data_IF_049079513511
#
_entry.id   IF_049079513511
#
_cell.length_a   1.000
_cell.length_b   1.000
_cell.length_c   1.000
_cell.angle_alpha   90.00
_cell.angle_beta   90.00
_cell.angle_gamma   90.00
#
_symmetry.space_group_name_H-M   'P 1'
#
loop_
_entity.id
_entity.type
_entity.pdbx_description
1 polymer ?
#
# COMPACT_ATOMS: atom_id res chain seq x y z
N UNK A 1 9.04 -30.92 -22.96
CA UNK A 1 9.06 -29.42 -22.81
C UNK A 1 7.96 -28.89 -21.40
N UNK A 2 8.24 -28.79 -20.39
CA UNK A 2 6.67 -28.30 -19.65
C UNK A 2 6.98 -26.92 -19.45
N UNK A 3 6.18 -26.12 -20.08
CA UNK A 3 5.84 -24.74 -19.61
C UNK A 3 4.98 -24.78 -18.06
N UNK A 4 5.84 -23.94 -17.50
CA UNK A 4 5.33 -23.71 -15.93
C UNK A 4 4.75 -23.00 -16.52
N UNK A 5 2.83 -23.05 -16.10
CA UNK A 5 2.02 -22.12 -16.42
C UNK A 5 2.33 -20.72 -14.93
N UNK A 6 3.30 -19.96 -14.53
CA UNK A 6 3.21 -18.71 -14.17
C UNK A 6 1.71 -18.11 -13.33
N UNK A 7 1.13 -17.80 -12.79
CA UNK A 7 -0.22 -16.97 -12.06
C UNK A 7 0.23 -15.76 -13.12
N UNK A 8 -0.80 -15.14 -13.52
CA UNK A 8 -1.24 -13.89 -14.03
C UNK A 8 -0.30 -13.08 -14.04
N UNK A 9 -0.30 -12.56 -13.58
CA UNK A 9 0.39 -11.26 -12.41
C UNK A 9 2.13 -11.68 -12.29
N UNK A 10 2.16 -12.72 -12.68
CA UNK A 10 3.77 -13.37 -12.17
C UNK A 10 4.17 -13.40 -13.41
N UNK A 11 3.04 -13.55 -14.54
CA UNK A 11 3.68 -13.50 -15.57
C UNK A 11 4.14 -12.01 -16.49
N UNK A 12 2.70 -10.89 -16.34
CA UNK A 12 3.18 -9.43 -16.35
C UNK A 12 4.58 -9.20 -15.77
N UNK A 13 4.37 -9.39 -14.68
CA UNK A 13 5.84 -9.09 -13.88
C UNK A 13 7.29 -9.83 -14.69
N UNK A 14 7.32 -10.56 -14.69
CA UNK A 14 8.37 -11.31 -16.00
C UNK A 14 8.55 -11.02 -16.95
N UNK A 15 7.66 -10.28 -17.76
CA UNK A 15 8.01 -9.60 -19.06
C UNK A 15 8.05 -7.96 -18.89
N UNK A 16 7.88 -7.41 -17.64
CA UNK A 16 7.95 -6.01 -17.27
C UNK A 16 9.47 -5.52 -16.72
N UNK A 17 9.63 -6.87 -15.84
CA UNK A 17 11.08 -6.88 -14.64
C UNK A 17 12.06 -6.53 -16.02
N UNK A 18 12.23 -6.65 -16.88
CA UNK A 18 13.70 -6.39 -17.28
C UNK A 18 13.83 -4.85 -17.84
N UNK A 19 13.25 -4.26 -17.90
CA UNK A 19 13.00 -2.71 -18.14
C UNK A 19 13.35 -1.32 -17.58
N UNK A 20 13.50 -1.75 -16.01
CA UNK A 20 13.06 -0.98 -14.79
C UNK A 20 14.96 -1.02 -14.47
N UNK A 21 15.62 0.58 -15.32
CA UNK A 21 16.88 0.23 -14.50
C UNK A 21 17.23 1.03 -13.30
N UNK A 22 17.50 0.70 -12.44
CA UNK A 22 17.04 1.30 -11.21
C UNK A 22 18.14 2.65 -11.07
N UNK A 23 17.48 3.48 -10.32
CA UNK A 23 17.57 4.52 -10.93
C UNK A 23 19.15 5.74 -10.17
N UNK A 24 19.70 5.85 -11.53
CA UNK A 24 20.83 6.54 -11.11
C UNK A 24 20.49 8.08 -11.55
N UNK A 25 20.06 8.36 -10.18
CA UNK A 25 20.25 9.55 -9.96
C UNK A 25 20.44 10.18 -8.56
N UNK A 26 20.92 9.95 -7.99
CA UNK A 26 21.98 10.22 -6.55
C UNK A 26 22.14 11.75 -6.49
N UNK A 27 21.87 12.77 -6.54
CA UNK A 27 22.30 13.89 -6.28
C UNK A 27 21.27 15.18 -4.97
N UNK A 28 19.95 15.04 -4.98
CA UNK A 28 19.79 15.94 -4.70
C UNK A 28 18.43 15.51 -3.74
N UNK A 29 18.03 14.29 -4.06
CA UNK A 29 16.51 13.66 -3.02
C UNK A 29 17.48 13.24 -1.52
N UNK A 30 18.48 12.79 -1.75
CA UNK A 30 19.79 12.45 -0.55
C UNK A 30 19.85 13.58 0.72
N UNK A 31 20.52 14.91 0.12
CA UNK A 31 20.29 15.99 1.04
C UNK A 31 18.67 16.28 1.79
N UNK A 32 17.90 16.63 1.00
CA UNK A 32 16.65 16.74 1.40
C UNK A 32 16.37 15.44 2.59
N UNK A 33 16.93 14.47 2.57
CA UNK A 33 16.15 13.43 3.44
C UNK A 33 16.66 13.47 4.97
N UNK A 34 18.08 14.56 5.44
CA UNK A 34 18.55 14.98 6.63
C UNK A 34 17.80 16.35 7.33
N UNK A 35 16.94 16.84 6.72
CA UNK A 35 16.51 17.92 7.56
C UNK A 35 15.82 17.18 9.11
N UNK A 36 16.11 17.69 9.93
CA UNK A 36 15.48 17.66 11.62
C UNK A 36 14.20 18.32 11.08
N UNK A 37 13.53 17.91 12.57
CA UNK A 37 12.14 18.22 12.52
C UNK A 37 12.81 20.06 13.35
N UNK A 38 11.71 20.63 12.88
CA UNK A 38 12.02 22.51 13.16
C UNK A 38 11.43 22.60 14.49
N UNK A 39 11.76 23.31 15.34
CA UNK A 39 11.22 23.42 16.80
C UNK A 39 9.36 24.50 16.37
N UNK A 40 9.02 24.80 15.22
CA UNK A 40 8.13 25.04 14.98
C UNK A 40 6.83 24.15 14.95
N UNK A 41 7.62 22.92 13.89
CA UNK A 41 6.89 21.55 13.71
C UNK A 41 6.87 20.57 14.99
N UNK A 42 7.57 20.78 15.91
CA UNK A 42 7.03 20.05 17.04
C UNK A 42 6.42 20.50 18.06
N UNK A 43 6.25 21.94 18.24
CA UNK A 43 5.72 22.67 19.10
C UNK A 43 3.91 22.65 18.63
N UNK A 44 3.92 23.02 17.00
CA UNK A 44 2.34 22.25 16.28
C UNK A 44 1.82 20.89 16.62
N UNK A 45 2.81 20.04 17.19
CA UNK A 45 2.72 18.53 17.40
C UNK A 45 2.52 18.67 18.93
N UNK A 46 3.53 18.92 20.00
CA UNK A 46 2.83 18.84 21.08
C UNK A 46 1.76 19.98 21.36
N UNK A 47 1.11 21.17 20.61
CA UNK A 47 -0.06 21.80 20.59
C UNK A 47 -1.98 20.65 20.69
N UNK A 48 -1.60 20.07 19.36
CA UNK A 48 -2.34 19.09 18.63
C UNK A 48 -2.99 18.15 19.60
N UNK A 49 -1.97 17.81 20.44
CA UNK A 49 -1.61 16.42 21.08
C UNK A 49 -2.19 17.00 22.53
N UNK A 50 -1.82 18.12 23.10
CA UNK A 50 -2.55 18.57 24.39
C UNK A 50 -1.14 18.04 25.48
N UNK A 51 0.48 18.12 24.38
CA UNK A 51 1.03 17.55 25.59
C UNK A 51 2.27 18.71 25.45
N UNK A 52 3.21 17.99 26.58
CA UNK A 52 4.51 18.74 26.23
C UNK A 52 5.54 18.04 25.60
N UNK A 53 6.77 18.89 25.50
CA UNK A 53 7.89 18.62 25.17
C UNK A 53 8.14 17.02 24.97
N UNK A 54 8.63 16.15 23.78
CA UNK A 54 8.44 15.22 23.97
C UNK A 54 9.86 14.53 24.84
N UNK A 55 10.19 12.96 25.02
CA UNK A 55 11.28 13.01 25.99
C UNK A 55 12.65 12.75 24.99
N UNK A 56 11.78 11.94 23.75
CA UNK A 56 12.77 11.57 22.61
C UNK A 56 12.45 12.03 21.59
N UNK A 57 13.03 12.35 20.19
CA UNK A 57 13.03 12.39 18.84
C UNK A 57 13.52 11.45 17.92
N UNK A 58 13.78 10.34 17.92
CA UNK A 58 14.66 9.13 16.60
C UNK A 58 14.26 9.21 15.49
N UNK A 59 15.48 9.76 14.46
CA UNK A 59 14.77 9.44 13.04
C UNK A 59 14.69 7.84 12.80
N UNK A 60 13.65 7.45 12.11
CA UNK A 60 13.51 5.87 11.85
C UNK A 60 14.14 5.67 10.46
N UNK A 61 15.27 4.94 10.41
CA UNK A 61 15.41 4.54 8.82
C UNK A 61 14.80 3.56 8.35
N UNK A 62 14.49 3.91 7.00
CA UNK A 62 13.56 2.58 6.10
C UNK A 62 12.35 3.40 5.02
N UNK A 63 12.19 4.32 5.37
CA UNK A 63 11.33 4.87 4.82
C UNK A 63 11.63 5.42 3.13
N UNK A 64 11.68 5.05 2.17
CA UNK A 64 11.96 5.37 0.84
C UNK A 64 11.84 7.03 0.35
N UNK A 65 10.49 7.27 0.98
CA UNK A 65 9.89 8.38 0.08
C UNK A 65 9.97 10.03 1.14
N UNK A 66 9.36 9.11 2.34
CA UNK A 66 9.06 10.41 3.70
C UNK A 66 10.19 10.22 4.83
N UNK A 67 10.48 11.72 5.50
CA UNK A 67 11.52 11.18 6.49
C UNK A 67 10.48 10.98 7.48
N UNK A 68 10.89 9.73 8.51
CA UNK A 68 10.30 9.28 9.59
C UNK A 68 11.10 9.32 11.03
N UNK A 69 10.43 9.72 11.89
CA UNK A 69 10.70 9.66 13.66
C UNK A 69 9.67 9.27 14.16
N UNK A 70 10.30 8.35 15.53
CA UNK A 70 10.05 7.89 16.34
C UNK A 70 10.04 9.19 17.59
N UNK A 71 8.64 9.40 18.19
CA UNK A 71 8.13 10.64 19.39
C UNK A 71 7.99 9.85 20.51
N UNK A 72 8.57 9.90 21.28
CA UNK A 72 8.55 9.63 22.84
C UNK A 72 7.85 10.28 23.63
N UNK A 73 6.37 10.46 24.29
CA UNK A 73 6.15 11.40 25.16
C UNK A 73 6.04 10.67 26.76
N UNK A 74 5.75 10.69 27.74
CA UNK A 74 5.65 10.22 28.78
C UNK A 74 4.71 8.78 28.98
N UNK A 75 3.34 8.86 28.36
CA UNK A 75 2.59 7.88 28.04
C UNK A 75 2.34 7.15 27.19
N UNK A 76 2.80 7.57 25.81
CA UNK A 76 3.14 7.38 24.42
C UNK A 76 4.01 7.22 23.70
N UNK A 77 4.14 6.59 22.63
CA UNK A 77 4.74 6.05 21.53
C UNK A 77 4.38 6.70 20.31
N UNK A 78 4.59 7.48 19.43
CA UNK A 78 4.22 7.73 17.93
C UNK A 78 4.93 7.72 16.71
N UNK A 79 4.65 7.27 15.63
CA UNK A 79 5.45 7.28 14.53
C UNK A 79 4.95 8.29 13.62
N UNK A 80 6.14 9.35 13.45
CA UNK A 80 6.12 10.68 12.73
C UNK A 80 6.21 10.46 10.94
N UNK A 81 5.09 11.13 10.28
CA UNK A 81 6.23 10.64 8.65
C UNK A 81 5.89 12.19 8.46
N UNK A 82 6.83 12.83 7.67
CA UNK A 82 6.91 14.45 7.17
C UNK A 82 7.15 14.52 5.30
N UNK A 83 6.44 14.87 4.90
CA UNK A 83 6.34 14.85 3.64
C UNK A 83 6.66 16.24 3.44
N UNK A 84 7.51 16.93 2.48
CA UNK A 84 7.64 18.40 2.09
C UNK A 84 7.82 18.57 0.64
N UNK A 85 6.86 17.65 -0.12
CA UNK A 85 6.60 17.68 -1.65
C UNK A 85 5.33 18.18 -1.96
N UNK A 86 5.08 18.88 -3.20
CA UNK A 86 4.00 19.65 -3.24
C UNK A 86 3.02 18.87 -3.44
N UNK A 87 2.44 17.63 -2.54
CA UNK A 87 1.86 16.58 -3.25
C UNK A 87 1.13 16.50 -1.73
N UNK A 88 0.41 15.57 -2.14
CA UNK A 88 -0.65 15.53 -0.50
C UNK A 88 -0.43 13.32 -0.42
N UNK A 89 0.82 13.57 0.37
CA UNK A 89 1.06 11.87 0.32
C UNK A 89 -0.04 11.36 1.56
N UNK A 90 0.73 11.76 2.81
CA UNK A 90 0.39 11.83 3.98
C UNK A 90 -1.47 12.15 4.11
N UNK A 91 -1.60 12.59 3.37
CA UNK A 91 -3.90 13.14 3.50
C UNK A 91 -4.38 11.62 2.80
N UNK A 92 -3.71 11.37 1.78
CA UNK A 92 -3.93 10.05 1.00
C UNK A 92 -3.70 8.84 1.77
N UNK A 93 -2.25 8.89 2.71
CA UNK A 93 -2.30 7.71 3.71
C UNK A 93 -3.43 7.69 4.95
N UNK A 94 -3.08 9.04 5.07
CA UNK A 94 -4.39 9.02 6.15
C UNK A 94 -5.64 8.42 5.57
N UNK A 95 -6.43 8.86 4.94
CA UNK A 95 -7.48 8.42 4.13
C UNK A 95 -7.79 6.98 4.05
N UNK A 96 -6.19 6.56 3.10
CA UNK A 96 -6.76 5.02 3.12
C UNK A 96 -6.29 3.86 4.42
N UNK A 97 -5.68 4.50 5.28
CA UNK A 97 -5.19 4.25 6.93
C UNK A 97 -6.96 3.96 7.92
N UNK A 98 -7.36 4.86 7.33
CA UNK A 98 -9.29 5.48 8.02
C UNK A 98 -10.35 4.54 7.78
N UNK A 99 -9.81 4.37 6.10
CA UNK A 99 -11.02 3.31 5.49
C UNK A 99 -10.54 1.73 5.87
N UNK A 100 -9.39 1.48 5.79
CA UNK A 100 -8.98 -0.04 6.01
C UNK A 100 -9.64 -0.48 7.29
N UNK A 101 -8.69 0.53 8.40
CA UNK A 101 -9.55 0.45 9.88
C UNK A 101 -10.50 -0.08 10.02
N UNK A 102 -11.68 0.59 9.33
CA UNK A 102 -13.46 -0.14 9.62
C UNK A 102 -13.32 -1.50 9.21
N UNK A 103 -12.82 -2.01 8.72
CA UNK A 103 -13.01 -3.63 8.16
C UNK A 103 -12.19 -4.60 8.96
N UNK A 104 -11.21 -4.40 9.72
CA UNK A 104 -10.27 -5.05 10.65
C UNK A 104 -10.62 -5.73 11.29
N UNK A 105 -10.54 -7.14 11.78
CA UNK A 105 -10.84 -7.91 12.97
C UNK A 105 -9.53 -7.24 14.20
N UNK A 106 -9.74 -6.84 14.52
CA UNK A 106 -8.50 -6.33 15.88
C UNK A 106 -7.82 -7.89 16.50
N UNK A 107 -8.21 -9.06 16.69
CA UNK A 107 -7.62 -10.28 17.27
C UNK A 107 -6.70 -10.01 16.27
N UNK A 108 -7.36 -10.31 14.81
CA UNK A 108 -6.02 -11.11 13.65
C UNK A 108 -4.69 -10.13 13.06
N UNK A 109 -5.38 -8.47 12.79
CA UNK A 109 -4.74 -7.55 11.98
C UNK A 109 -4.93 -6.50 12.86
N UNK A 110 -3.96 -5.63 12.84
CA UNK A 110 -3.75 -4.59 13.48
C UNK A 110 -3.41 -3.35 12.52
N UNK A 111 -4.06 -2.36 11.98
CA UNK A 111 -3.43 -1.39 11.36
C UNK A 111 -3.38 -0.24 12.31
N UNK A 112 -2.15 0.83 11.99
CA UNK A 112 -1.89 2.35 13.00
C UNK A 112 -3.09 3.14 13.15
N UNK A 113 -3.02 3.48 13.99
CA UNK A 113 -4.02 4.69 14.05
C UNK A 113 -3.68 5.96 13.89
N UNK A 114 -4.71 6.65 13.11
CA UNK A 114 -4.09 8.19 13.18
C UNK A 114 -4.67 9.15 14.28
N UNK A 115 -3.47 9.21 14.69
CA UNK A 115 -3.43 10.25 15.77
C UNK A 115 -3.65 11.87 15.29
N UNK A 116 -2.92 12.41 14.56
CA UNK A 116 -2.92 13.54 14.03
C UNK A 116 -2.48 13.50 12.64
N UNK A 117 -3.18 14.80 11.48
CA UNK A 117 -2.17 14.91 10.48
C UNK A 117 -2.48 16.57 10.56
N UNK A 118 -1.43 17.35 10.08
CA UNK A 118 -1.38 18.49 9.96
C UNK A 118 -0.79 18.89 8.43
N UNK A 119 -1.15 20.35 8.31
CA UNK A 119 -0.45 21.09 7.15
C UNK A 119 0.34 22.24 7.53
N UNK A 120 1.81 21.94 7.66
CA UNK A 120 1.48 23.68 8.21
C UNK A 120 2.92 24.31 6.52
N UNK A 121 2.18 25.03 6.48
CA UNK A 121 2.92 25.44 5.37
C UNK A 121 3.29 25.06 4.02
N UNK A 122 2.50 24.14 3.84
CA UNK A 122 2.85 22.93 2.95
C UNK A 122 3.75 21.81 3.29
N UNK A 123 3.76 21.54 4.25
CA UNK A 123 4.63 20.41 4.97
C UNK A 123 3.62 19.45 5.73
N UNK A 124 3.36 18.65 5.13
CA UNK A 124 2.53 17.83 5.54
C UNK A 124 2.84 17.19 6.89
N UNK A 125 2.32 16.30 8.13
CA UNK A 125 2.77 16.17 9.03
C UNK A 125 1.83 14.52 9.46
N UNK A 126 1.85 13.57 9.31
CA UNK A 126 1.14 12.64 9.89
C UNK A 126 1.74 12.09 10.83
N UNK A 127 1.05 11.87 12.12
CA UNK A 127 1.41 11.25 13.36
C UNK A 127 0.17 9.69 13.69
N UNK A 128 0.83 8.83 13.40
CA UNK A 128 0.41 7.18 13.77
C UNK A 128 0.75 6.71 14.75
N UNK A 129 -0.07 5.66 15.28
CA UNK A 129 0.52 4.52 16.39
C UNK A 129 1.39 3.81 16.32
N UNK A 130 2.70 4.03 17.33
CA UNK A 130 3.80 3.71 16.86
C UNK A 130 3.38 1.78 17.48
N UNK A 131 3.92 1.05 16.71
CA UNK A 131 3.78 -0.49 16.87
C UNK A 131 5.19 -1.02 16.92
N UNK A 132 5.63 -1.81 17.77
CA UNK A 132 6.76 -2.45 17.83
C UNK A 132 6.46 -4.04 17.24
N UNK A 133 7.27 -4.18 16.28
CA UNK A 133 7.29 -4.87 15.36
C UNK A 133 8.32 -6.23 16.15
N UNK A 134 7.48 -7.57 15.93
CA UNK A 134 8.28 -8.97 16.07
C UNK A 134 8.06 -10.10 15.23
N UNK A 135 8.85 -11.13 15.59
CA UNK A 135 9.02 -11.74 14.54
C UNK A 135 8.17 -13.38 15.17
N UNK A 136 7.37 -13.47 14.73
CA UNK A 136 6.23 -14.54 14.55
C UNK A 136 5.57 -15.46 13.20
N UNK A 137 4.88 -16.63 13.35
CA UNK A 137 4.52 -16.97 12.17
C UNK A 137 3.29 -15.91 11.77
N UNK A 138 3.20 -16.32 10.28
CA UNK A 138 2.29 -15.23 9.57
C UNK A 138 1.05 -15.34 9.56
N UNK A 139 0.34 -16.79 10.24
CA UNK A 139 -1.12 -16.83 10.00
C UNK A 139 -2.18 -15.99 10.64
N UNK A 140 -1.93 -15.54 11.81
CA UNK A 140 -2.59 -14.42 11.75
C UNK A 140 -3.02 -13.05 10.78
N UNK A 141 -1.44 -12.79 10.20
CA UNK A 141 -1.42 -11.75 8.98
C UNK A 141 -2.91 -12.14 7.75
N UNK A 142 -2.54 -13.47 7.65
CA UNK A 142 -3.11 -14.14 6.45
C UNK A 142 -4.58 -13.98 6.87
N UNK A 143 -5.08 -14.58 7.99
CA UNK A 143 -6.12 -14.75 8.15
C UNK A 143 -7.15 -13.39 8.49
N UNK A 144 -6.14 -11.80 8.87
CA UNK A 144 -6.22 -11.06 9.05
C UNK A 144 -7.09 -10.16 7.89
N UNK A 145 -5.89 -10.26 6.81
CA UNK A 145 -6.22 -10.09 5.59
C UNK A 145 -7.41 -10.28 4.76
N UNK A 146 -7.36 -11.79 4.91
CA UNK A 146 -8.93 -12.19 4.45
C UNK A 146 -10.21 -11.84 5.28
N UNK A 147 -10.11 -11.70 6.41
CA UNK A 147 -11.34 -10.71 7.22
C UNK A 147 -11.61 -9.79 6.81
N UNK A 148 -10.17 -8.70 6.26
CA UNK A 148 -10.65 -7.59 6.47
C UNK A 148 -11.15 -7.35 4.47
N UNK A 149 -10.59 -8.13 3.79
CA UNK A 149 -11.79 -8.29 2.20
C UNK A 149 -12.99 -8.88 1.87
N UNK A 150 -12.65 -9.54 3.03
CA UNK A 150 -14.33 -10.58 3.28
C UNK A 150 -15.50 -9.29 4.01
N UNK A 151 -15.61 -9.09 5.10
CA UNK A 151 -16.26 -7.69 5.47
C UNK A 151 -16.51 -7.02 4.36
N UNK A 152 -14.94 -6.53 4.14
CA UNK A 152 -15.11 -4.90 2.82
C UNK A 152 -16.35 -5.64 2.01
N UNK A 153 -15.83 -6.81 1.22
CA UNK A 153 -16.52 -7.21 -0.20
C UNK A 153 -17.89 -7.21 0.35
N UNK A 154 -18.21 -7.34 1.63
CA UNK A 154 -19.88 -7.87 2.32
C UNK A 154 -20.64 -6.54 2.19
N UNK A 155 -19.84 -5.34 2.02
CA UNK A 155 -20.45 -4.35 2.09
C UNK A 155 -20.85 -3.44 1.13
N UNK A 156 -20.92 -4.48 -0.17
CA UNK A 156 -21.26 -4.74 -1.25
C UNK A 156 -21.18 -3.03 -1.89
N UNK A 157 -19.67 -3.02 -2.00
CA UNK A 157 -19.37 -1.60 -3.16
C UNK A 157 -19.56 -1.81 -4.41
N UNK A 158 -20.19 -0.86 -4.73
CA UNK A 158 -21.16 -0.91 -6.44
C UNK A 158 -19.98 -0.99 -7.74
N UNK A 159 -18.69 0.19 -7.13
CA UNK A 159 -17.64 0.35 -7.96
C UNK A 159 -16.27 -0.01 -7.83
N UNK A 160 -15.20 -0.12 -8.69
CA UNK A 160 -14.04 -0.14 -8.00
C UNK A 160 -13.03 1.25 -8.77
N UNK A 161 -12.30 1.09 -8.11
CA UNK A 161 -11.13 2.18 -7.75
C UNK A 161 -11.33 3.20 -6.85
N UNK A 162 -11.25 4.16 -6.83
CA UNK A 162 -10.79 5.33 -5.57
C UNK A 162 -11.39 6.62 -5.64
N UNK A 163 -12.50 7.00 -4.83
CA UNK A 163 -13.33 8.75 -5.10
C UNK A 163 -11.85 9.93 -4.85
N UNK A 164 -10.85 9.10 -4.53
CA UNK A 164 -9.46 10.42 -4.56
C UNK A 164 -8.36 10.28 -5.43
N UNK A 165 -7.44 11.15 -5.59
CA UNK A 165 -6.16 11.13 -6.15
C UNK A 165 -5.68 10.06 -4.96
N UNK A 166 -4.62 8.95 -5.53
CA UNK A 166 -3.80 8.66 -4.79
C UNK A 166 -2.37 8.39 -5.29
N UNK A 167 -1.39 7.46 -4.43
CA UNK A 167 -0.22 7.24 -4.77
C UNK A 167 -0.05 5.54 -4.94
N UNK A 168 1.39 5.76 -5.21
CA UNK A 168 1.52 3.94 -4.67
C UNK A 168 3.73 4.32 -5.49
N UNK A 169 4.41 4.49 -3.70
CA UNK A 169 5.88 5.38 -3.85
C UNK A 169 5.62 6.80 -4.54
N UNK A 170 6.13 7.43 -5.45
CA UNK A 170 5.93 8.66 -5.72
C UNK A 170 5.02 8.89 -6.95
N UNK A 171 4.19 7.41 -7.60
CA UNK A 171 3.43 7.65 -8.95
C UNK A 171 2.12 7.74 -8.44
N UNK A 172 1.55 8.61 -9.06
CA UNK A 172 0.54 9.36 -9.34
C UNK A 172 -0.67 8.39 -9.49
N UNK A 173 -1.49 7.90 -8.73
CA UNK A 173 -2.98 6.57 -8.88
C UNK A 173 -4.10 7.64 -9.19
N UNK A 174 -4.12 7.36 -10.53
CA UNK A 174 -5.74 8.13 -11.14
C UNK A 174 -7.07 8.06 -10.27
N UNK A 175 -7.56 8.88 -9.59
CA UNK A 175 -9.06 8.69 -9.21
C UNK A 175 -10.07 8.45 -9.85
N UNK A 176 -11.12 8.01 -10.23
CA UNK A 176 -12.36 7.72 -10.40
C UNK A 176 -12.60 6.39 -10.20
N UNK A 177 -13.88 5.85 -10.43
CA UNK A 177 -15.26 5.00 -10.55
C UNK A 177 -15.58 4.23 -11.51
N UNK A 178 -15.56 2.97 -11.28
CA UNK A 178 -15.81 2.23 -12.59
C UNK A 178 -16.66 0.99 -12.09
N UNK A 179 -17.94 0.66 -12.66
CA UNK A 179 -19.00 -0.51 -12.77
C UNK A 179 -18.39 -1.74 -12.61
N UNK A 180 -17.00 -1.68 -14.42
CA UNK A 180 -16.38 -3.03 -14.78
C UNK A 180 -15.01 -2.98 -14.03
N UNK A 181 -14.67 -4.36 -13.54
CA UNK A 181 -13.09 -4.33 -13.21
C UNK A 181 -12.13 -4.20 -14.11
N UNK A 182 -11.81 -4.67 -15.31
CA UNK A 182 -11.12 -4.96 -16.51
C UNK A 182 -11.05 -3.55 -16.88
N UNK A 183 -11.95 -2.61 -16.96
CA UNK A 183 -11.74 -1.09 -17.04
C UNK A 183 -11.39 0.00 -16.38
N UNK A 184 -11.75 -0.45 -15.01
CA UNK A 184 -11.30 0.01 -13.74
C UNK A 184 -9.61 -0.13 -14.02
N UNK A 185 -9.04 -1.24 -13.67
CA UNK A 185 -7.94 -1.61 -13.75
C UNK A 185 -6.56 -1.35 -14.95
N UNK A 186 -7.36 -1.10 -15.93
CA UNK A 186 -7.09 -0.52 -17.23
C UNK A 186 -6.95 1.08 -17.31
N UNK A 187 -8.01 1.87 -16.97
CA UNK A 187 -7.92 2.84 -17.20
C UNK A 187 -7.17 4.10 -16.02
N UNK A 188 -7.37 3.26 -14.81
CA UNK A 188 -7.00 3.64 -13.26
C UNK A 188 -5.96 3.51 -13.39
N UNK A 189 -4.83 2.42 -13.56
CA UNK A 189 -3.76 1.99 -13.07
C UNK A 189 -2.93 1.91 -14.16
N UNK A 190 -3.25 0.71 -15.41
CA UNK A 190 -2.07 0.37 -16.34
C UNK A 190 -2.04 1.39 -16.98
N UNK A 191 -2.46 1.82 -17.78
CA UNK A 191 -2.54 2.98 -19.04
C UNK A 191 -2.29 4.36 -18.29
N UNK A 192 -2.47 4.64 -17.59
CA UNK A 192 -1.84 5.85 -16.59
C UNK A 192 -0.37 5.65 -16.57
N UNK A 193 -0.21 4.58 -15.91
CA UNK A 193 1.65 4.15 -15.91
C UNK A 193 2.18 4.47 -17.00
N UNK A 194 1.96 3.70 -18.32
CA UNK A 194 2.43 3.41 -19.02
C UNK A 194 2.98 4.36 -19.74
N UNK A 195 1.81 5.12 -19.81
CA UNK A 195 1.56 6.84 -20.45
C UNK A 195 2.76 7.40 -19.62
N UNK A 196 3.07 7.64 -18.47
CA UNK A 196 3.66 8.06 -16.99
C UNK A 196 5.15 7.92 -17.52
N UNK A 197 5.57 6.74 -18.39
CA UNK A 197 7.36 5.72 -18.76
C UNK A 197 7.09 7.25 -19.78
N UNK A 198 7.97 8.06 -19.64
CA UNK A 198 7.87 8.98 -20.71
C UNK A 198 9.71 8.03 -22.08
N UNK A 199 9.40 6.89 -21.89
CA UNK A 199 10.40 6.38 -22.45
C UNK A 199 9.78 5.94 -23.99
N UNK A 200 10.36 6.29 -25.02
CA UNK A 200 10.01 5.82 -26.47
C UNK A 200 9.68 4.63 -26.93
N UNK A 201 9.72 3.17 -25.59
CA UNK A 201 9.51 2.23 -25.56
C UNK A 201 7.87 1.90 -25.46
N UNK A 202 7.24 2.49 -25.19
CA UNK A 202 5.96 2.55 -25.30
C UNK A 202 4.80 3.23 -26.39
N UNK A 203 4.74 2.92 -27.87
CA UNK A 203 4.06 3.30 -28.23
C UNK A 203 2.73 2.99 -28.67
N UNK A 204 1.99 3.82 -29.15
CA UNK A 204 0.45 3.09 -29.11
C UNK A 204 0.21 1.28 -29.50
N UNK A 205 0.85 1.00 -30.26
CA UNK A 205 0.57 -0.12 -30.48
C UNK A 205 0.93 -0.71 -29.58
N UNK A 206 1.48 -0.95 -28.59
CA UNK A 206 2.39 -1.49 -27.61
C UNK A 206 1.07 -1.68 -26.38
N UNK A 207 0.71 -0.19 -26.46
CA UNK A 207 -0.14 0.08 -25.30
C UNK A 207 -1.28 -0.89 -25.81
N UNK A 208 -1.80 -0.84 -27.25
CA UNK A 208 -2.86 -1.54 -27.35
C UNK A 208 -2.94 -2.77 -27.69
N UNK A 209 -1.55 -3.58 -27.67
CA UNK A 209 -1.49 -4.72 -27.57
C UNK A 209 -1.63 -5.23 -25.80
N UNK A 210 -1.08 -4.66 -25.03
CA UNK A 210 -1.17 -4.40 -23.98
C UNK A 210 -3.09 -4.74 -23.19
N UNK A 211 -3.59 -3.73 -23.67
CA UNK A 211 -4.41 -3.65 -23.26
C UNK A 211 -5.29 -4.66 -23.73
N UNK A 212 -5.08 -5.10 -25.17
CA UNK A 212 -6.43 -6.51 -25.49
C UNK A 212 -5.14 -7.78 -24.89
N UNK A 213 -4.49 -7.76 -24.51
CA UNK A 213 -3.48 -8.88 -23.70
C UNK A 213 -4.49 -9.12 -22.05
N UNK A 214 -4.75 -7.84 -21.29
CA UNK A 214 -5.41 -7.86 -20.32
C UNK A 214 -6.48 -8.29 -20.21
N UNK A 215 -7.04 -7.86 -21.27
CA UNK A 215 -9.06 -8.12 -21.81
C UNK A 215 -8.77 -9.61 -21.54
N UNK A 216 -8.13 -9.95 -22.50
CA UNK A 216 -8.29 -11.33 -22.62
C UNK A 216 -8.06 -12.56 -21.65
N UNK A 217 -7.52 -11.96 -20.99
CA UNK A 217 -6.65 -12.99 -19.76
C UNK A 217 -7.94 -13.21 -18.42
N UNK A 218 -8.50 -11.34 -18.45
CA UNK A 218 -9.66 -11.01 -17.44
C UNK A 218 -11.03 -11.69 -17.64
N UNK A 219 -10.83 -12.28 -18.95
CA UNK A 219 -12.66 -12.14 -19.63
C UNK A 219 -13.40 -12.99 -18.75
N UNK A 220 -12.86 -14.19 -18.72
CA UNK A 220 -13.36 -15.02 -17.50
C UNK A 220 -13.28 -15.20 -15.97
N UNK A 221 -12.88 -14.04 -15.68
CA UNK A 221 -12.32 -13.78 -14.16
C UNK A 221 -13.03 -13.20 -13.46
N UNK A 222 -13.77 -13.67 -12.61
CA UNK A 222 -15.21 -13.05 -11.64
C UNK A 222 -14.25 -11.90 -10.20
N UNK A 223 -14.02 -10.98 -10.30
CA UNK A 223 -13.29 -10.42 -9.63
C UNK A 223 -14.44 -10.18 -8.09
N UNK A 224 -13.56 -10.03 -7.05
CA UNK A 224 -13.86 -9.95 -5.70
C UNK A 224 -14.00 -8.80 -5.38
N UNK A 225 -14.61 -7.53 -5.44
CA UNK A 225 -14.55 -6.05 -5.27
C UNK A 225 -14.76 -5.88 -3.65
N UNK A 226 -12.96 -5.69 -3.12
CA UNK A 226 -12.94 -5.59 -1.76
C UNK A 226 -11.90 -4.14 -1.59
N UNK A 227 -12.23 -3.60 -0.40
CA UNK A 227 -11.03 -2.75 0.20
C UNK A 227 -9.61 -3.21 -0.26
N UNK A 228 -8.52 -2.87 -0.77
CA UNK A 228 -6.89 -3.72 -0.45
C UNK A 228 -5.91 -2.39 0.02
N UNK A 229 -5.27 -3.10 0.69
CA UNK A 229 -4.06 -2.08 0.90
C UNK A 229 -3.66 -1.69 -0.35
N UNK A 230 -3.40 -2.36 -1.15
CA UNK A 230 -3.05 -1.80 -2.84
C UNK A 230 -1.40 -1.54 -3.01
N UNK A 231 -0.29 -1.34 -1.83
CA UNK A 231 0.98 -1.67 -1.64
C UNK A 231 1.49 -2.66 -0.96
N UNK A 232 0.56 -4.08 -1.12
CA UNK A 232 1.46 -5.26 0.49
C UNK A 232 2.07 -6.23 0.17
N UNK A 233 3.27 -5.55 0.31
CA UNK A 233 4.68 -6.18 0.07
C UNK A 233 5.14 -6.16 1.70
N UNK A 234 6.27 -7.14 1.65
CA UNK A 234 7.15 -7.27 2.85
C UNK A 234 7.36 -6.45 3.86
N UNK A 235 8.00 -5.30 2.90
CA UNK A 235 8.38 -4.14 3.50
C UNK A 235 6.75 -3.48 4.82
N UNK A 236 6.25 -3.65 4.24
CA UNK A 236 5.10 -3.03 4.43
C UNK A 236 3.63 -3.67 5.62
N UNK A 237 4.12 -4.56 5.78
CA UNK A 237 3.75 -5.55 7.03
C UNK A 237 4.89 -6.10 7.82
N UNK A 238 4.05 -6.27 8.78
CA UNK A 238 4.77 -7.35 9.93
C UNK A 238 3.78 -8.15 11.57
N UNK A 239 4.44 -8.28 12.28
CA UNK A 239 3.92 -8.64 13.45
C UNK A 239 3.88 -7.69 14.80
N UNK A 240 2.84 -7.77 15.61
CA UNK A 240 2.81 -7.09 16.74
C UNK A 240 3.38 -8.17 17.61
N UNK A 241 3.59 -7.52 19.08
CA UNK A 241 3.98 -8.55 20.13
C UNK A 241 3.26 -9.89 20.86
N UNK A 242 1.86 -9.46 20.20
CA UNK A 242 0.87 -9.96 20.33
C UNK A 242 0.68 -10.91 19.07
N UNK A 243 1.55 -11.81 17.85
CA UNK A 243 1.50 -12.69 17.29
C UNK A 243 0.17 -11.80 16.01
N UNK A 244 0.13 -10.94 16.19
CA UNK A 244 -1.16 -10.17 15.46
C UNK A 244 -0.43 -9.64 14.15
N UNK A 245 -0.85 -10.01 12.97
CA UNK A 245 -0.42 -9.06 11.38
C UNK A 245 -0.60 -7.75 11.55
N UNK A 246 0.52 -6.63 11.59
CA UNK A 246 0.29 -5.45 10.86
C UNK A 246 0.72 -5.18 9.51
N UNK A 247 -0.36 -3.79 8.61
CA UNK A 247 -0.11 -3.59 8.08
C UNK A 247 0.06 -1.77 7.23
N UNK A 248 0.48 -1.35 7.16
CA UNK A 248 0.75 -0.30 6.99
C UNK A 248 1.48 0.65 6.11
N UNK A 249 1.22 1.27 5.38
CA UNK A 249 2.13 2.19 4.22
C UNK A 249 1.26 1.82 2.91
N UNK A 250 -0.37 2.01 3.04
CA UNK A 250 -1.48 1.53 2.54
C UNK A 250 -1.53 2.65 0.91
N UNK A 251 -1.65 2.06 -0.16
CA UNK A 251 -1.83 2.54 -1.15
C UNK A 251 -3.35 1.96 -1.59
N UNK A 252 -4.52 2.47 -0.83
CA UNK A 252 -5.89 1.70 -1.03
C UNK A 252 -6.89 2.05 -1.88
N UNK A 253 -7.38 1.45 -2.59
CA UNK A 253 -8.63 1.37 -3.65
C UNK A 253 -9.27 0.31 -3.26
N UNK A 254 -10.97 0.45 -4.20
CA UNK A 254 -11.57 -0.90 -4.39
C UNK A 254 -11.26 -1.40 -5.49
N UNK A 255 -11.19 -3.23 -5.36
CA UNK A 255 -10.43 -3.70 -6.38
C UNK A 255 -10.69 -5.00 -6.11
N UNK A 256 -10.12 -5.99 -7.15
CA UNK A 256 -9.96 -6.93 -6.65
C UNK A 256 -9.55 -7.45 -5.53
N UNK A 257 -9.82 -8.71 -4.68
CA UNK A 257 -8.56 -8.58 -3.30
C UNK A 257 -7.61 -9.89 -4.04
N UNK A 258 -7.71 -10.27 -5.09
CA UNK A 258 -6.28 -11.01 -5.68
C UNK A 258 -5.25 -9.93 -5.64
N UNK A 259 -5.33 -8.12 -6.01
CA UNK A 259 -4.04 -7.58 -5.90
C UNK A 259 -3.53 -7.72 -4.90
N UNK A 260 -3.79 -7.78 -3.89
CA UNK A 260 -3.17 -7.90 -2.36
C UNK A 260 -2.25 -9.13 -2.56
N UNK A 261 -2.67 -10.08 -2.87
CA UNK A 261 -2.02 -11.44 -2.98
C UNK A 261 -0.78 -11.70 -4.01
N UNK A 262 -1.31 -10.77 -5.19
CA UNK A 262 0.09 -10.60 -6.42
C UNK A 262 0.78 -9.66 -5.81
N UNK A 263 0.59 -9.05 -4.93
CA UNK A 263 1.41 -7.71 -4.71
C UNK A 263 2.35 -8.52 -3.53
N UNK A 264 2.28 -9.18 -2.08
CA UNK A 264 2.71 -9.95 -1.44
C UNK A 264 3.82 -11.53 -2.16
N UNK A 265 3.48 -11.09 -3.81
CA UNK A 265 4.57 -12.35 -4.51
C UNK A 265 5.66 -11.43 -5.12
N UNK A 266 5.52 -9.91 -4.93
CA UNK A 266 6.54 -9.76 -6.26
C UNK A 266 8.01 -9.17 -5.47
N UNK A 267 8.06 -9.42 -3.98
CA UNK A 267 9.24 -9.16 -3.66
C UNK A 267 9.81 -10.11 -2.59
N UNK A 268 9.76 -11.05 -3.05
CA UNK A 268 10.28 -12.51 -2.43
C UNK A 268 9.08 -12.88 -1.67
N UNK A 269 7.70 -12.76 -1.69
CA UNK A 269 6.89 -13.87 -1.18
C UNK A 269 6.38 -13.46 0.38
N UNK A 270 5.20 -13.61 1.17
CA UNK A 270 5.23 -14.32 2.68
C UNK A 270 5.18 -15.76 2.68
N UNK A 271 5.42 -16.04 4.09
CA UNK A 271 5.52 -17.43 4.47
C UNK A 271 4.03 -18.00 4.09
N UNK A 272 4.42 -19.72 3.71
CA UNK A 272 3.38 -20.33 3.61
C UNK A 272 2.22 -20.01 4.15
N UNK A 273 2.07 -20.21 5.51
CA UNK A 273 1.10 -19.93 6.58
C UNK A 273 0.31 -19.14 6.24
N UNK A 274 0.91 -17.93 5.67
CA UNK A 274 0.00 -16.58 5.49
C UNK A 274 -0.85 -17.20 4.31
N UNK A 275 -0.35 -17.55 3.30
CA UNK A 275 -1.31 -18.01 2.34
C UNK A 275 -2.29 -19.14 2.19
N UNK A 276 -1.96 -19.88 3.18
CA UNK A 276 -2.83 -21.09 3.86
C UNK A 276 -3.97 -20.40 4.91
N UNK A 277 -3.66 -19.33 5.14
CA UNK A 277 -4.75 -19.17 6.50
C UNK A 277 -5.59 -18.12 5.68
N UNK A 278 -5.42 -16.88 4.67
CA UNK A 278 -5.96 -16.53 3.81
C UNK A 278 -6.76 -17.36 3.07
N UNK A 279 -6.52 -18.48 2.26
CA UNK A 279 -7.16 -19.16 0.98
C UNK A 279 -8.56 -20.14 2.22
N UNK A 280 -8.39 -20.31 3.95
CA UNK A 280 -9.06 -20.82 3.88
C UNK A 280 -10.72 -19.77 4.05
N UNK A 281 -10.33 -18.37 4.04
CA UNK A 281 -11.62 -17.59 3.78
C UNK A 281 -11.52 -17.20 2.51
N UNK A 282 -10.73 -16.81 1.32
CA UNK A 282 -10.88 -16.63 -0.03
C UNK A 282 -10.25 -18.16 -0.80
N UNK A 283 -10.88 -19.49 -0.79
CA UNK A 283 -10.60 -20.69 -1.47
C UNK A 283 -10.22 -20.56 -3.00
N UNK A 284 -8.89 -20.59 -3.52
CA UNK A 284 -8.09 -20.84 -4.92
C UNK A 284 -9.54 -21.11 -5.37
N UNK A 285 -9.96 -20.14 -6.79
CA UNK A 285 -10.63 -20.85 -7.81
C UNK A 285 -10.05 -21.74 -8.44
N UNK A 286 -10.54 -22.93 -8.34
CA UNK A 286 -9.85 -23.92 -9.90
C UNK A 286 -10.00 -23.13 -10.67
N UNK A 287 -8.86 -22.74 -11.41
CA UNK A 287 -8.18 -21.80 -12.36
C UNK A 287 -7.25 -21.04 -12.25
N UNK A 288 -6.70 -21.08 -11.27
CA UNK A 288 -5.57 -20.03 -10.44
C UNK A 288 -4.34 -21.05 -10.07
N UNK A 289 -5.13 -22.59 -10.01
CA UNK A 289 -3.93 -23.55 -9.83
C UNK A 289 -2.90 -23.89 -10.85
N UNK A 290 -2.74 -23.26 -11.64
CA UNK A 290 -1.11 -23.60 -12.65
C UNK A 290 -0.14 -22.37 -12.42
#
# INVERSE_FOLDING_TARGET
MKVTDKPFFDKIAAEVSPAIPAPTTITSDFFIKMQKLSLIEINEICEELGETYPKSIEEVQGGDIHNAWRIEFSNKKLFLKRNIRNKKFLEFEKYCLQNLRKYINQENLVIPEVIAYKNIKNIEILLIEWIDMHNFDQKKLGKGLGELHLKSAESNPKMFGFPVEGFIGTTDQKKGLEDNWIDCFLNLRIIPQLLSLKSRIFDKETINKVKEKIKSELLNHKPINALVHGDLWSGNAGMDKNGKGVIFDPASWWADNEVDIAMTKLFGGFRKEFYEEYHKIFPIKNGLKK
#
